data_IF_682780527676
#
_entry.id   IF_682780527676
#
_cell.length_a   1.000
_cell.length_b   1.000
_cell.length_c   1.000
_cell.angle_alpha   90.00
_cell.angle_beta   90.00
_cell.angle_gamma   90.00
#
_symmetry.space_group_name_H-M   'P 1'
#
loop_
_entity.id
_entity.type
_entity.pdbx_description
1 polymer ?
#
# COMPACT_ATOMS: atom_id res chain seq x y z
N UNK A 1 -8.70 -0.32 24.52
CA UNK A 1 -8.78 1.76 23.66
C UNK A 1 -8.23 2.18 22.82
N UNK A 2 -8.22 1.76 21.61
CA UNK A 2 -7.98 2.08 20.05
C UNK A 2 -8.59 1.91 18.98
N UNK A 3 -9.78 1.87 19.97
CA UNK A 3 -10.83 1.67 18.19
C UNK A 3 -11.45 3.20 18.49
N UNK A 4 -11.83 4.05 19.13
CA UNK A 4 -12.54 4.93 19.10
C UNK A 4 -11.28 5.84 18.70
N UNK A 5 -10.32 6.37 18.69
CA UNK A 5 -9.10 7.23 17.90
C UNK A 5 -9.36 6.58 16.87
N UNK A 6 -9.48 5.20 16.47
CA UNK A 6 -9.40 4.76 15.05
C UNK A 6 -10.62 5.29 14.84
N UNK A 7 -11.95 5.23 15.07
CA UNK A 7 -13.33 5.92 14.64
C UNK A 7 -13.03 6.96 13.81
N UNK A 8 -12.34 8.22 14.95
CA UNK A 8 -11.98 9.83 14.94
C UNK A 8 -11.21 9.99 13.42
N UNK A 9 -9.92 9.33 13.23
CA UNK A 9 -8.94 8.75 12.23
C UNK A 9 -9.75 8.34 10.95
N UNK A 10 -11.02 7.48 10.76
CA UNK A 10 -11.45 6.83 9.80
C UNK A 10 -12.57 8.32 9.96
N UNK A 11 -12.88 9.29 10.41
CA UNK A 11 -13.82 10.09 10.27
C UNK A 11 -13.44 11.16 9.12
N UNK A 12 -12.29 11.17 9.61
CA UNK A 12 -11.30 12.39 8.46
C UNK A 12 -11.10 11.72 7.03
N UNK A 13 -11.01 10.30 6.46
CA UNK A 13 -10.13 9.79 5.86
C UNK A 13 -11.50 9.69 4.76
N UNK A 14 -12.48 9.14 4.98
CA UNK A 14 -14.14 9.29 3.75
C UNK A 14 -14.05 10.82 3.53
N UNK A 15 -13.88 11.32 4.13
CA UNK A 15 -13.53 13.36 3.59
C UNK A 15 -12.70 13.52 2.21
N UNK A 16 -11.66 12.69 2.18
CA UNK A 16 -10.49 12.85 1.53
C UNK A 16 -11.17 11.60 0.58
N UNK A 17 -11.85 11.77 -0.40
CA UNK A 17 -12.20 10.92 -1.49
C UNK A 17 -10.85 10.07 -2.36
N UNK A 18 -10.84 8.82 -2.28
CA UNK A 18 -9.97 8.02 -2.31
C UNK A 18 -8.73 8.43 -3.36
N UNK A 19 -7.44 8.00 -3.14
CA UNK A 19 -6.75 9.23 -4.43
C UNK A 19 -6.67 8.26 -5.78
N UNK A 20 -7.92 7.77 -6.25
CA UNK A 20 -8.03 7.78 -7.77
C UNK A 20 -7.21 8.70 -8.72
N UNK A 21 -5.58 8.87 -8.90
CA UNK A 21 -5.20 9.36 -10.10
C UNK A 21 -4.52 11.13 -9.79
N UNK A 22 -3.70 11.39 -9.59
CA UNK A 22 -3.09 12.59 -9.99
C UNK A 22 -3.45 13.92 -9.68
N UNK A 23 -2.73 14.54 -8.94
CA UNK A 23 -2.91 15.85 -8.41
C UNK A 23 -2.97 16.11 -7.31
N UNK A 24 -1.77 16.57 -6.53
CA UNK A 24 -1.46 18.33 -6.65
C UNK A 24 -2.28 19.10 -5.57
N UNK A 25 -2.81 18.55 -4.34
CA UNK A 25 -3.19 19.61 -3.33
C UNK A 25 -1.91 19.53 -2.19
N UNK A 26 -1.42 20.54 -1.36
CA UNK A 26 -0.02 20.34 -1.00
C UNK A 26 -0.73 20.70 0.29
N UNK A 27 -2.13 20.69 0.99
CA UNK A 27 -2.39 19.96 2.05
C UNK A 27 -3.03 19.02 2.43
N UNK A 28 -3.40 18.37 1.82
CA UNK A 28 -4.51 17.16 1.84
C UNK A 28 -2.91 16.00 1.71
N UNK A 29 -2.06 16.04 1.24
CA UNK A 29 -0.37 15.84 1.54
C UNK A 29 -0.21 15.86 2.87
N UNK A 30 0.17 16.96 3.76
CA UNK A 30 0.40 17.30 4.70
C UNK A 30 -0.65 16.80 6.03
N UNK A 31 -1.75 16.87 5.68
CA UNK A 31 -2.58 15.92 6.75
C UNK A 31 -2.57 14.56 6.85
N UNK A 32 -2.60 14.07 5.52
CA UNK A 32 -1.70 12.69 5.45
C UNK A 32 -0.65 12.60 5.90
N UNK A 33 0.87 13.27 5.59
CA UNK A 33 1.91 12.63 6.58
C UNK A 33 2.07 12.75 7.91
N UNK A 34 1.26 14.02 8.47
CA UNK A 34 1.12 13.72 9.62
C UNK A 34 0.50 12.57 10.18
N UNK A 35 -1.26 12.29 10.11
CA UNK A 35 -1.21 11.00 10.39
C UNK A 35 -0.46 9.92 9.74
N UNK A 36 0.58 9.68 8.63
CA UNK A 36 1.28 8.75 8.25
C UNK A 36 2.38 8.93 9.61
N UNK A 37 2.72 9.74 10.43
CA UNK A 37 4.11 9.68 11.34
C UNK A 37 3.36 9.52 12.45
N UNK A 38 2.23 9.75 12.93
CA UNK A 38 1.26 9.71 14.16
C UNK A 38 0.49 8.15 14.26
N UNK A 39 0.57 7.90 13.49
CA UNK A 39 -0.28 6.48 13.17
C UNK A 39 -0.15 5.65 12.11
N UNK A 40 1.11 4.86 11.95
CA UNK A 40 1.70 4.64 10.88
C UNK A 40 1.22 3.02 10.38
N UNK A 41 0.84 2.35 11.65
CA UNK A 41 0.65 0.87 11.66
C UNK A 41 -1.27 1.13 10.76
N UNK A 42 -1.54 1.99 11.52
CA UNK A 42 -3.56 2.33 11.12
C UNK A 42 -3.30 2.36 9.76
N UNK A 43 -2.61 3.76 9.30
CA UNK A 43 -2.78 4.24 7.90
C UNK A 43 -2.16 2.86 7.21
N UNK A 44 -1.38 2.25 7.39
CA UNK A 44 -0.61 0.79 6.63
C UNK A 44 -1.61 -0.44 6.95
N UNK A 45 -2.62 -0.51 7.69
CA UNK A 45 -3.43 -1.02 7.71
C UNK A 45 -4.60 -1.21 6.50
N UNK A 46 -4.79 0.22 6.59
CA UNK A 46 -5.92 1.09 5.52
C UNK A 46 -5.83 0.53 4.46
N UNK A 47 -4.17 1.02 3.96
CA UNK A 47 -4.08 0.33 2.55
C UNK A 47 -3.48 -0.70 1.97
N UNK A 48 -3.68 -1.55 3.42
CA UNK A 48 -3.99 -3.11 2.98
C UNK A 48 -4.88 -3.63 3.21
N UNK A 49 -6.19 -3.10 2.95
CA UNK A 49 -7.07 -3.35 3.21
C UNK A 49 -7.60 -2.94 1.29
N UNK A 50 -7.60 -1.42 1.53
CA UNK A 50 -6.99 -1.24 -0.08
C UNK A 50 -6.67 -2.08 -0.94
N UNK A 51 -5.46 -3.00 -1.18
CA UNK A 51 -5.40 -3.72 -1.93
C UNK A 51 -6.12 -4.90 -2.12
N UNK A 52 -6.95 -5.36 -1.62
CA UNK A 52 -8.12 -6.19 -1.53
C UNK A 52 -7.29 -7.87 -1.70
N UNK A 53 -8.15 -8.36 -2.96
CA UNK A 53 -7.66 -10.03 -2.98
C UNK A 53 -6.71 -10.33 -3.37
N UNK A 54 -5.49 -9.63 -3.50
CA UNK A 54 -4.27 -10.02 -4.41
C UNK A 54 -4.09 -11.76 -4.72
N UNK A 55 -4.44 -12.07 -4.66
CA UNK A 55 -4.70 -13.74 -4.57
C UNK A 55 -6.21 -14.25 -5.47
N UNK A 56 -6.76 -13.49 -6.33
CA UNK A 56 -7.59 -13.85 -6.93
C UNK A 56 -6.92 -13.28 -8.26
N UNK A 57 -7.47 -14.26 -9.57
CA UNK A 57 -7.75 -13.26 -10.84
C UNK A 57 -8.22 -12.48 -11.03
N UNK A 58 -7.09 -11.68 -11.49
CA UNK A 58 -8.00 -10.16 -11.88
C UNK A 58 -7.71 -9.62 -13.52
N UNK A 59 -8.08 -8.31 -13.78
CA UNK A 59 -7.49 -8.45 -15.13
C UNK A 59 -6.12 -7.06 -14.61
N UNK A 60 -5.45 -7.02 -15.84
CA UNK A 60 -4.38 -6.10 -16.00
C UNK A 60 -3.95 -5.15 -15.53
N UNK A 61 -5.16 -3.88 -15.62
CA UNK A 61 -6.19 -2.64 -15.15
C UNK A 61 -5.60 -2.91 -13.79
N UNK A 62 -6.69 -4.06 -12.70
CA UNK A 62 -6.41 -4.24 -11.63
C UNK A 62 -5.26 -4.08 -10.90
N UNK A 63 -4.37 -5.11 -11.83
CA UNK A 63 -3.30 -5.39 -10.91
C UNK A 63 -1.84 -4.14 -11.22
N UNK A 64 -2.34 -3.17 -12.03
CA UNK A 64 -1.97 -2.46 -12.16
C UNK A 64 -2.59 -1.24 -10.82
N UNK A 65 -3.54 -1.09 -10.53
CA UNK A 65 -4.06 -0.52 -9.49
C UNK A 65 -3.26 -0.93 -8.36
N UNK A 66 -3.61 -2.02 -8.15
CA UNK A 66 -3.02 -3.04 -6.50
C UNK A 66 -1.27 -2.49 -6.70
N UNK A 67 -0.97 -2.35 -7.93
CA UNK A 67 0.37 -1.79 -8.12
C UNK A 67 0.89 -0.54 -7.32
N UNK A 68 0.16 0.38 -7.46
CA UNK A 68 -0.24 1.77 -7.35
C UNK A 68 -0.57 1.95 -5.66
N UNK A 69 -1.33 0.62 -5.23
CA UNK A 69 -1.31 0.55 -3.63
C UNK A 69 -0.20 -0.04 -3.09
N UNK A 70 0.64 -0.82 -3.58
CA UNK A 70 1.38 -1.36 -3.07
C UNK A 70 2.75 -0.17 -2.97
N UNK A 71 3.05 0.40 -3.80
CA UNK A 71 4.05 1.44 -3.85
C UNK A 71 3.80 2.34 -2.53
N UNK A 72 2.66 2.67 -1.96
CA UNK A 72 1.85 3.39 -1.04
C UNK A 72 2.54 2.75 0.40
N UNK A 73 2.06 0.97 0.27
CA UNK A 73 2.30 0.21 1.53
C UNK A 73 4.23 -0.13 1.52
N UNK A 74 4.45 0.18 0.32
CA UNK A 74 6.39 0.34 0.45
C UNK A 74 6.69 1.55 1.26
N UNK A 75 6.36 2.74 1.25
CA UNK A 75 6.59 3.84 1.82
C UNK A 75 6.28 3.90 2.69
N UNK A 76 5.12 3.56 3.29
CA UNK A 76 4.99 3.41 4.87
C UNK A 76 6.00 2.53 5.61
N UNK A 77 5.81 1.34 4.71
CA UNK A 77 6.84 0.48 5.94
C UNK A 77 8.29 0.43 6.14
N UNK A 78 9.08 1.37 4.56
CA UNK A 78 10.17 1.40 4.95
C UNK A 78 10.74 2.98 4.86
N UNK A 79 10.11 3.83 4.36
CA UNK A 79 9.88 5.53 4.59
C UNK A 79 9.60 5.64 5.89
N UNK A 80 8.21 5.82 6.42
CA UNK A 80 7.58 6.08 7.48
C UNK A 80 7.96 5.09 9.07
N UNK A 81 7.80 3.89 8.46
CA UNK A 81 8.24 2.82 9.89
C UNK A 81 9.31 2.73 9.77
N UNK A 82 10.72 2.34 9.14
CA UNK A 82 11.49 2.45 8.41
C UNK A 82 11.71 0.78 9.40
N UNK A 83 10.55 -0.10 8.55
CA UNK A 83 11.14 -1.37 8.62
C UNK A 83 10.70 -2.25 7.13
N UNK A 84 12.28 -2.57 6.38
CA UNK A 84 12.22 -2.74 5.84
C UNK A 84 11.92 -4.81 5.74
N UNK A 85 12.50 -5.18 7.31
CA UNK A 85 12.54 -6.33 6.83
C UNK A 85 11.17 -6.80 6.58
N UNK A 86 9.92 -6.49 7.57
CA UNK A 86 8.55 -6.67 7.55
C UNK A 86 7.75 -6.64 6.40
N UNK A 87 8.56 -5.35 5.22
CA UNK A 87 8.22 -5.21 3.85
C UNK A 87 8.59 -6.04 2.60
N UNK A 88 9.76 -6.51 2.99
CA UNK A 88 10.87 -7.97 2.48
C UNK A 88 9.52 -8.89 2.18
N UNK A 89 9.64 -9.80 4.01
CA UNK A 89 8.58 -10.79 4.28
C UNK A 89 7.47 -10.25 3.58
N UNK A 90 7.08 -9.41 3.38
CA UNK A 90 5.34 -8.92 2.87
C UNK A 90 4.94 -9.23 1.95
N UNK A 91 5.88 -8.47 0.42
CA UNK A 91 6.40 -8.49 -0.46
C UNK A 91 6.97 -9.36 -1.27
N UNK A 92 7.93 -10.31 -0.71
CA UNK A 92 8.06 -11.56 -0.61
C UNK A 92 6.73 -12.92 -0.80
N UNK A 93 6.16 -12.90 0.17
CA UNK A 93 4.72 -13.52 -0.03
C UNK A 93 3.46 -13.28 -0.92
N UNK A 94 3.88 -12.01 -1.40
CA UNK A 94 2.88 -11.48 -2.15
C UNK A 94 3.28 -11.73 -3.55
N UNK A 95 5.02 -12.01 -3.84
CA UNK A 95 5.32 -12.02 -4.82
C UNK A 95 4.91 -13.45 -5.29
N UNK A 96 5.89 -14.56 -4.61
CA UNK A 96 5.50 -15.57 -3.97
C UNK A 96 3.77 -16.44 -4.38
N UNK A 97 3.21 -15.97 -3.67
CA UNK A 97 1.82 -15.93 -3.98
C UNK A 97 1.04 -16.10 -5.70
N UNK A 98 1.95 -14.50 -6.38
CA UNK A 98 1.62 -14.75 -7.16
C UNK A 98 2.71 -15.04 -8.44
N UNK A 99 3.36 -15.94 -7.95
CA UNK A 99 4.52 -16.50 -8.92
C UNK A 99 4.33 -16.90 -10.53
N UNK A 100 2.95 -17.26 -10.38
CA UNK A 100 2.59 -18.15 -11.43
C UNK A 100 1.65 -17.11 -12.25
N UNK A 101 1.61 -15.72 -12.39
CA UNK A 101 0.84 -14.75 -12.93
C UNK A 101 2.60 -13.49 -13.47
N UNK A 102 2.51 -14.12 -15.04
CA UNK A 102 4.00 -13.13 -15.25
C UNK A 102 2.61 -11.45 -15.54
N UNK A 103 1.63 -11.38 -15.72
CA UNK A 103 1.54 -10.49 -16.15
C UNK A 103 1.19 -9.24 -14.10
N UNK A 104 0.74 -10.25 -13.92
CA UNK A 104 0.96 -9.52 -12.05
C UNK A 104 2.41 -8.91 -11.81
N UNK A 105 3.81 -9.65 -11.84
CA UNK A 105 4.59 -9.76 -11.73
C UNK A 105 5.22 -8.14 -12.70
N UNK A 106 5.39 -7.73 -13.84
CA UNK A 106 5.23 -7.06 -14.54
C UNK A 106 4.41 -5.98 -14.05
N UNK A 107 3.13 -5.41 -14.16
CA UNK A 107 2.65 -4.33 -13.22
C UNK A 107 3.21 -4.19 -12.35
N UNK A 108 3.65 -4.81 -10.73
CA UNK A 108 4.36 -4.63 -9.71
C UNK A 108 5.80 -3.97 -10.03
N UNK A 109 6.79 -5.21 -10.66
CA UNK A 109 7.45 -4.66 -11.17
C UNK A 109 7.68 -3.31 -11.86
N UNK A 110 6.84 -2.73 -12.35
CA UNK A 110 7.13 -1.21 -13.22
C UNK A 110 7.20 -0.54 -12.45
N UNK A 111 6.36 0.11 -11.23
CA UNK A 111 6.02 0.84 -10.31
C UNK A 111 6.68 0.56 -9.05
N UNK A 112 6.61 -0.69 -8.80
CA UNK A 112 6.75 -0.86 -6.84
C UNK A 112 8.86 -1.25 -7.12
N UNK A 113 9.14 0.30 -6.59
CA UNK A 113 11.03 0.27 -5.91
C UNK A 113 11.10 -1.37 -5.52
N UNK A 114 12.46 -2.14 -6.49
CA UNK A 114 13.03 -3.55 -5.67
C UNK A 114 12.08 -4.05 -6.04
N UNK A 115 11.06 -4.42 -6.65
CA UNK A 115 10.51 -5.73 -6.49
C UNK A 115 10.81 -6.66 -7.01
N UNK A 116 11.68 -6.82 -8.27
CA UNK A 116 12.79 -7.72 -8.84
C UNK A 116 13.48 -7.99 -7.77
N UNK A 117 14.36 -7.23 -7.20
CA UNK A 117 15.11 -8.14 -6.38
C UNK A 117 14.83 -8.92 -4.98
N UNK A 118 13.14 -8.68 -4.94
CA UNK A 118 12.70 -9.41 -3.82
C UNK A 118 12.36 -11.10 -3.88
N UNK A 119 13.27 -11.75 -2.75
CA UNK A 119 13.22 -13.00 -2.63
C UNK A 119 11.80 -13.39 -2.33
N UNK A 120 11.13 -14.65 -3.47
CA UNK A 120 9.85 -14.99 -3.32
C UNK A 120 10.23 -15.41 -1.87
N UNK A 121 8.89 -15.96 -1.04
CA UNK A 121 9.06 -16.27 0.80
C UNK A 121 8.18 -17.30 0.17
#
# INVERSE_FOLDING_TARGET
>A
MQREEYEEALAILPTCNYPSYAGDSGTELQAAKQLEQRFPEQILSYYKSGLGNLNSNAQRKEYARQAGVMVKVRSMMVDVIKDEARWKSFAGKVKGDNIRRPAFQEEFGRVVAGWGELVPG
#
